data_IF_369140836885
#
_entry.id   IF_369140836885
#
_cell.length_a   1.000
_cell.length_b   1.000
_cell.length_c   1.000
_cell.angle_alpha   90.00
_cell.angle_beta   90.00
_cell.angle_gamma   90.00
#
_symmetry.space_group_name_H-M   'P 1'
#
loop_
_entity.id
_entity.type
_entity.pdbx_description
1 polymer ?
#
# COMPACT_ATOMS: atom_id res chain seq x y z
N UNK A 1 10.99 33.28 -58.68
CA UNK A 1 10.20 33.14 -57.39
C UNK A 1 9.13 32.39 -56.63
N UNK A 2 8.84 31.15 -57.81
CA UNK A 2 7.63 30.63 -57.49
C UNK A 2 7.68 29.30 -58.11
N UNK A 3 8.51 28.34 -57.60
CA UNK A 3 8.30 27.18 -57.78
C UNK A 3 9.10 26.25 -56.66
N UNK A 4 9.35 26.82 -55.58
CA UNK A 4 9.94 25.93 -54.59
C UNK A 4 8.59 25.74 -53.07
N UNK A 5 7.68 25.98 -53.07
CA UNK A 5 6.69 25.91 -52.23
C UNK A 5 5.80 24.73 -52.69
N UNK A 6 5.89 24.10 -53.74
CA UNK A 6 5.49 22.64 -53.98
C UNK A 6 5.71 21.42 -54.06
N UNK A 7 7.49 21.51 -53.48
CA UNK A 7 7.48 20.13 -52.49
C UNK A 7 7.75 19.89 -51.04
N UNK A 8 7.10 21.04 -50.78
CA UNK A 8 7.11 20.78 -48.90
C UNK A 8 6.10 20.26 -48.30
N UNK A 9 4.62 20.07 -49.43
CA UNK A 9 3.11 19.76 -49.21
C UNK A 9 2.57 18.32 -49.53
N UNK A 10 3.76 17.07 -49.93
CA UNK A 10 3.82 16.22 -50.68
C UNK A 10 4.17 15.32 -49.61
N UNK A 11 4.28 15.51 -48.29
CA UNK A 11 5.16 14.75 -47.09
C UNK A 11 4.24 14.45 -45.63
N UNK A 12 2.92 14.99 -46.58
CA UNK A 12 2.17 15.88 -45.08
C UNK A 12 1.06 14.97 -45.17
N UNK A 13 0.85 13.79 -45.94
CA UNK A 13 -0.71 13.07 -45.83
C UNK A 13 -0.21 11.41 -46.11
N UNK A 14 0.01 10.43 -45.26
CA UNK A 14 -1.00 9.88 -44.92
C UNK A 14 -0.41 9.15 -43.78
N UNK A 15 -0.19 9.95 -42.56
CA UNK A 15 -0.09 9.59 -40.87
C UNK A 15 -1.13 10.21 -40.10
N UNK A 16 -1.78 10.84 -40.24
CA UNK A 16 -3.37 11.39 -39.37
C UNK A 16 -3.76 9.46 -39.44
N UNK A 17 -4.33 8.52 -40.06
CA UNK A 17 -5.15 7.51 -39.59
C UNK A 17 -4.40 6.35 -38.77
N UNK A 18 -3.16 6.41 -38.43
CA UNK A 18 -2.86 5.31 -37.47
C UNK A 18 -2.52 5.53 -35.86
N UNK A 19 -2.93 6.95 -35.50
CA UNK A 19 -2.87 7.08 -34.63
C UNK A 19 -4.24 6.48 -33.09
N UNK A 20 -5.41 6.23 -33.85
CA UNK A 20 -6.44 6.10 -32.80
C UNK A 20 -6.67 4.46 -32.80
N UNK A 21 -5.80 3.86 -32.54
CA UNK A 21 -5.64 2.69 -32.22
C UNK A 21 -4.46 2.67 -30.66
N UNK A 22 -5.48 3.74 -29.73
CA UNK A 22 -4.46 3.45 -28.32
C UNK A 22 -5.66 2.40 -27.72
N UNK A 23 -5.22 1.31 -27.50
CA UNK A 23 -5.45 0.64 -26.61
C UNK A 23 -6.66 0.55 -25.68
N UNK A 24 -7.80 -0.36 -25.75
CA UNK A 24 -8.65 -0.68 -25.20
C UNK A 24 -7.82 -1.21 -23.85
N UNK A 25 -7.60 -0.97 -22.56
CA UNK A 25 -6.94 -2.00 -21.84
C UNK A 25 -7.50 -3.59 -21.23
N UNK A 26 -7.09 -4.00 -22.43
CA UNK A 26 -8.24 -5.82 -22.62
C UNK A 26 -7.79 -6.31 -21.31
N UNK A 27 -9.31 -6.06 -20.42
CA UNK A 27 -9.50 -6.77 -19.44
C UNK A 27 -9.54 -8.51 -20.53
N UNK A 28 -8.92 -9.22 -20.78
CA UNK A 28 -9.09 -10.46 -21.32
C UNK A 28 -10.29 -11.89 -20.76
N UNK A 29 -10.43 -11.21 -19.61
CA UNK A 29 -11.58 -12.17 -18.83
C UNK A 29 -12.75 -10.96 -18.11
N UNK A 30 -13.65 -11.02 -18.78
CA UNK A 30 -15.46 -10.51 -18.21
C UNK A 30 -15.22 -10.89 -16.71
N UNK A 31 -14.71 -10.08 -15.88
CA UNK A 31 -15.19 -10.25 -14.37
C UNK A 31 -16.34 -11.24 -14.10
N UNK A 32 -16.36 -11.82 -13.19
CA UNK A 32 -17.68 -12.59 -12.62
C UNK A 32 -18.78 -11.59 -12.44
N UNK A 33 -20.13 -11.58 -12.95
CA UNK A 33 -21.22 -10.86 -12.54
C UNK A 33 -22.02 -10.75 -11.13
N UNK A 34 -21.31 -12.02 -10.30
CA UNK A 34 -21.49 -12.22 -8.79
C UNK A 34 -20.44 -12.85 -8.32
N UNK A 35 -20.46 -12.94 -6.57
CA UNK A 35 -19.47 -13.94 -5.73
C UNK A 35 -19.97 -15.01 -6.10
N UNK A 36 -19.55 -16.18 -5.75
CA UNK A 36 -20.13 -17.58 -5.49
C UNK A 36 -20.37 -17.59 -4.16
N UNK A 37 -19.38 -17.01 -3.17
CA UNK A 37 -20.11 -17.00 -1.75
C UNK A 37 -21.12 -15.99 -1.34
N UNK A 38 -21.48 -15.32 -1.97
CA UNK A 38 -22.58 -14.07 -1.89
C UNK A 38 -23.86 -14.41 -0.93
N UNK A 39 -24.34 -15.74 -1.04
CA UNK A 39 -25.35 -15.79 -0.01
C UNK A 39 -25.83 -15.18 1.56
N UNK A 40 -24.82 -14.87 1.99
CA UNK A 40 -25.00 -14.36 3.11
C UNK A 40 -24.68 -12.77 3.47
N UNK A 41 -24.65 -12.22 2.35
CA UNK A 41 -24.29 -10.82 1.78
C UNK A 41 -25.22 -10.24 1.29
N UNK A 42 -25.19 -8.60 1.40
CA UNK A 42 -25.96 -7.97 0.47
C UNK A 42 -24.84 -7.19 -0.99
N UNK A 43 -25.42 -7.92 -2.04
CA UNK A 43 -24.80 -7.79 -3.21
C UNK A 43 -24.93 -6.66 -3.84
N UNK A 44 -26.45 -6.28 -3.75
CA UNK A 44 -26.81 -4.65 -4.19
C UNK A 44 -26.50 -4.00 -3.23
N UNK A 45 -26.34 -3.73 -1.65
CA UNK A 45 -25.88 -2.77 -0.97
C UNK A 45 -24.41 -2.15 -1.37
N UNK A 46 -23.60 -1.29 -1.57
CA UNK A 46 -21.84 -1.06 -1.67
C UNK A 46 -21.42 -1.21 -0.33
N UNK A 47 -20.10 -1.67 -0.30
CA UNK A 47 -19.53 -1.89 0.87
C UNK A 47 -19.51 -0.42 1.54
N UNK A 48 -19.41 -0.12 2.67
CA UNK A 48 -19.28 0.80 3.79
C UNK A 48 -17.41 1.45 3.86
N UNK A 49 -17.55 3.17 3.69
CA UNK A 49 -16.16 3.21 3.55
C UNK A 49 -15.89 3.64 5.18
N UNK A 50 -17.03 3.67 5.69
CA UNK A 50 -16.13 3.79 7.32
C UNK A 50 -16.54 2.86 8.32
N UNK A 51 -16.68 1.60 7.83
CA UNK A 51 -16.94 0.36 7.95
C UNK A 51 -16.76 -0.32 9.50
N UNK A 52 -16.13 1.05 10.05
CA UNK A 52 -15.25 0.49 11.88
C UNK A 52 -16.40 0.80 12.18
N UNK A 53 -17.52 2.20 11.65
CA UNK A 53 -17.94 2.70 12.94
C UNK A 53 -19.65 1.97 13.24
N UNK A 54 -19.64 0.66 12.42
CA UNK A 54 -20.51 -0.30 12.36
C UNK A 54 -20.49 -1.02 13.75
N UNK A 55 -19.24 -1.22 14.31
CA UNK A 55 -18.84 -1.96 15.57
C UNK A 55 -19.67 -1.23 16.99
N UNK A 56 -20.15 0.21 16.87
CA UNK A 56 -20.31 1.04 17.64
C UNK A 56 -19.04 0.90 19.28
N UNK A 57 -17.68 1.24 18.51
CA UNK A 57 -17.07 1.08 19.38
C UNK A 57 -16.01 2.22 19.18
N UNK A 58 -16.80 3.33 20.63
CA UNK A 58 -15.67 4.76 20.38
C UNK A 58 -14.06 4.60 20.17
N UNK A 59 -14.05 3.40 21.27
CA UNK A 59 -12.42 3.62 20.90
C UNK A 59 -11.35 3.00 19.86
N UNK A 60 -12.42 2.05 19.29
CA UNK A 60 -12.11 1.48 18.05
C UNK A 60 -11.60 3.08 16.94
N UNK A 61 -12.83 3.71 16.90
CA UNK A 61 -12.80 5.21 16.45
C UNK A 61 -12.23 6.37 16.83
N UNK A 62 -11.54 6.32 17.39
CA UNK A 62 -10.10 7.58 18.34
C UNK A 62 -9.31 6.83 18.18
N UNK A 63 -9.05 5.02 18.11
CA UNK A 63 -7.79 4.66 17.62
C UNK A 63 -7.50 5.46 15.97
N UNK A 64 -8.64 4.77 15.63
CA UNK A 64 -8.30 4.75 13.65
C UNK A 64 -8.01 6.50 13.37
N UNK A 65 -8.71 7.31 13.59
CA UNK A 65 -8.70 8.98 13.60
C UNK A 65 -7.01 8.83 13.97
N UNK A 66 -6.69 8.70 14.84
CA UNK A 66 -5.37 9.12 15.27
C UNK A 66 -4.47 8.56 14.64
N UNK A 67 -4.77 7.28 14.26
CA UNK A 67 -3.60 6.28 13.55
C UNK A 67 -3.67 7.17 12.22
N UNK A 68 -4.73 8.06 11.21
CA UNK A 68 -4.58 8.24 10.01
C UNK A 68 -3.92 9.69 10.03
N UNK A 69 -4.06 10.64 11.53
CA UNK A 69 -3.27 11.60 10.90
C UNK A 69 -1.60 11.46 11.71
N UNK A 70 -1.48 10.84 12.47
CA UNK A 70 -0.30 10.83 13.04
C UNK A 70 0.85 9.21 12.81
N UNK A 71 0.17 8.27 12.08
CA UNK A 71 1.15 7.37 11.60
C UNK A 71 2.39 7.48 10.78
N UNK A 72 3.91 7.32 11.05
CA UNK A 72 4.54 7.50 10.14
C UNK A 72 4.04 6.97 8.90
N UNK A 73 3.50 5.97 8.74
CA UNK A 73 3.52 5.33 7.17
C UNK A 73 2.62 6.35 6.51
N UNK A 74 1.68 6.63 6.85
CA UNK A 74 0.89 8.09 6.29
C UNK A 74 1.81 9.13 6.04
N UNK A 75 2.67 9.81 7.34
CA UNK A 75 3.53 10.61 6.52
C UNK A 75 4.54 10.54 6.31
N UNK A 76 5.06 9.20 5.66
CA UNK A 76 5.72 8.92 4.18
C UNK A 76 5.19 8.87 3.15
N UNK A 77 3.90 8.59 2.94
CA UNK A 77 2.93 8.05 1.59
C UNK A 77 2.94 10.02 1.36
N UNK A 78 2.50 10.56 2.20
CA UNK A 78 2.32 12.13 2.26
C UNK A 78 3.69 12.73 0.98
N UNK A 79 4.56 12.40 2.08
CA UNK A 79 6.31 12.89 1.23
C UNK A 79 6.27 11.96 -0.27
N UNK A 80 5.88 11.12 -0.48
CA UNK A 80 6.03 9.83 -1.28
C UNK A 80 4.79 11.10 -2.74
N UNK A 81 3.71 11.46 -2.37
CA UNK A 81 3.17 12.42 -3.46
C UNK A 81 3.91 13.75 -3.42
N UNK A 82 4.33 14.61 -2.44
CA UNK A 82 5.49 15.55 -2.81
C UNK A 82 7.04 15.18 -3.54
N UNK A 83 7.15 13.94 -3.30
CA UNK A 83 8.29 13.89 -4.31
C UNK A 83 7.66 13.35 -5.70
N UNK A 84 6.67 12.77 -5.82
CA UNK A 84 6.22 12.56 -7.33
C UNK A 84 6.07 13.72 -7.63
N UNK A 85 5.37 14.57 -7.56
CA UNK A 85 4.61 16.48 -7.98
C UNK A 85 5.97 16.96 -8.25
N UNK A 86 7.10 16.83 -7.32
CA UNK A 86 8.22 17.32 -7.34
C UNK A 86 8.95 16.70 -8.77
N UNK A 87 8.77 14.87 -9.29
CA UNK A 87 9.34 14.44 -10.29
C UNK A 87 8.49 15.29 -11.47
N UNK A 88 7.35 15.29 -11.71
CA UNK A 88 6.21 15.58 -12.60
C UNK A 88 6.44 16.87 -12.71
N UNK A 89 6.88 18.02 -12.44
CA UNK A 89 7.16 19.74 -12.19
C UNK A 89 8.49 19.65 -13.03
N UNK A 90 9.53 18.59 -12.73
CA UNK A 90 10.99 18.49 -13.32
C UNK A 90 10.56 18.15 -14.47
N UNK A 91 9.97 17.01 -14.98
CA UNK A 91 9.50 16.71 -16.12
C UNK A 91 8.84 18.02 -17.25
N UNK A 92 7.79 18.41 -16.62
CA UNK A 92 7.13 20.10 -17.42
C UNK A 92 8.15 21.17 -17.40
N UNK A 93 8.97 21.00 -16.31
CA UNK A 93 10.23 21.97 -17.30
C UNK A 93 11.09 22.06 -18.05
N UNK A 94 10.82 20.75 -18.07
CA UNK A 94 11.76 20.11 -19.86
C UNK A 94 11.00 20.58 -21.17
N UNK A 95 9.89 21.33 -20.88
CA UNK A 95 8.83 21.65 -22.05
C UNK A 95 9.16 23.67 -22.09
N UNK A 96 9.93 24.27 -21.26
CA UNK A 96 9.86 25.14 -21.27
C UNK A 96 12.01 25.67 -21.45
N UNK A 97 12.34 26.78 -21.74
CA UNK A 97 13.47 27.08 -21.91
C UNK A 97 14.48 27.46 -20.53
N UNK A 98 15.87 26.71 -20.76
CA UNK A 98 16.78 27.31 -19.76
C UNK A 98 17.47 28.30 -20.06
N UNK A 99 18.00 29.46 -19.31
CA UNK A 99 18.77 30.15 -18.77
C UNK A 99 20.15 29.91 -18.86
N UNK A 100 20.82 30.38 -18.51
CA UNK A 100 22.27 30.21 -18.05
C UNK A 100 23.31 31.35 -18.14
N UNK A 101 23.47 32.06 -16.99
CA UNK A 101 24.85 33.03 -16.88
C UNK A 101 26.13 32.37 -16.51
N UNK A 102 26.94 32.67 -17.57
CA UNK A 102 28.22 32.42 -17.90
C UNK A 102 29.28 33.66 -17.72
N UNK A 103 30.43 33.67 -16.60
CA UNK A 103 31.41 34.41 -16.68
C UNK A 103 32.61 33.30 -17.18
N UNK A 104 33.67 33.93 -18.67
CA UNK A 104 34.67 33.08 -18.14
C UNK A 104 36.10 34.02 -18.51
N UNK A 105 37.43 33.60 -18.31
CA UNK A 105 38.27 33.91 -19.25
C UNK A 105 38.90 32.41 -19.97
N UNK A 106 38.91 32.13 -21.52
CA UNK A 106 39.92 32.03 -22.30
C UNK A 106 41.16 32.14 -22.54
N UNK A 107 42.60 31.70 -22.64
CA UNK A 107 43.31 31.72 -23.14
C UNK A 107 43.86 31.13 -23.83
N UNK A 108 43.55 30.94 -25.82
CA UNK A 108 44.11 29.89 -26.23
C UNK A 108 44.81 30.37 -27.54
N UNK A 109 46.21 29.36 -27.90
CA UNK A 109 46.65 29.68 -29.20
C UNK A 109 46.07 28.63 -30.59
N UNK A 110 46.52 29.50 -31.35
CA UNK A 110 45.66 28.58 -32.46
C UNK A 110 47.31 28.14 -33.25
N UNK A 111 47.03 27.18 -33.85
CA UNK A 111 47.82 26.45 -34.48
C UNK A 111 48.27 27.17 -35.98
N UNK A 112 49.60 27.57 -36.36
CA UNK A 112 50.41 27.95 -37.28
C UNK A 112 49.74 27.29 -38.53
N UNK A 113 49.92 25.81 -38.67
CA UNK A 113 49.42 25.07 -39.56
C UNK A 113 47.88 24.90 -40.47
N UNK A 114 47.36 25.92 -39.39
CA UNK A 114 45.95 26.12 -40.05
C UNK A 114 45.73 27.04 -41.22
N UNK A 115 45.43 26.68 -42.12
CA UNK A 115 45.50 27.91 -43.01
C UNK A 115 44.50 28.96 -43.68
N UNK A 116 44.09 29.99 -42.57
CA UNK A 116 42.75 30.52 -42.59
C UNK A 116 44.13 31.88 -42.89
N UNK A 117 42.73 32.82 -43.72
CA UNK A 117 43.89 33.98 -44.24
C UNK A 117 43.07 34.96 -42.81
N UNK A 118 43.12 35.15 -41.85
CA UNK A 118 42.70 35.85 -40.78
C UNK A 118 43.46 36.08 -39.95
N UNK A 119 44.13 34.86 -39.42
CA UNK A 119 44.75 34.72 -37.81
C UNK A 119 46.32 34.38 -37.71
N UNK A 120 46.92 35.37 -37.84
CA UNK A 120 48.30 35.53 -37.24
C UNK A 120 48.54 34.95 -36.08
N UNK A 121 49.55 34.11 -35.58
CA UNK A 121 49.82 33.46 -34.34
C UNK A 121 49.70 34.30 -33.29
N UNK A 122 48.66 34.87 -32.82
CA UNK A 122 48.55 35.31 -31.81
C UNK A 122 48.20 34.49 -30.38
N UNK A 123 48.66 34.71 -29.29
CA UNK A 123 48.18 34.52 -28.42
C UNK A 123 46.79 35.19 -27.79
N UNK A 124 45.81 34.76 -27.75
CA UNK A 124 44.63 35.82 -27.65
C UNK A 124 43.81 34.94 -26.18
N UNK A 125 43.77 36.34 -25.25
CA UNK A 125 42.80 35.91 -23.99
C UNK A 125 41.86 36.52 -24.20
N UNK A 126 40.77 36.25 -23.83
CA UNK A 126 39.61 36.42 -24.26
C UNK A 126 38.69 35.98 -22.73
N UNK A 127 37.53 37.53 -22.28
CA UNK A 127 37.05 37.68 -21.33
C UNK A 127 35.51 37.50 -21.74
N UNK A 128 34.43 36.54 -21.80
CA UNK A 128 33.29 36.46 -21.75
C UNK A 128 32.18 36.35 -20.87
N UNK A 129 31.25 37.16 -20.76
CA UNK A 129 30.13 37.18 -19.75
C UNK A 129 28.53 37.23 -20.60
N UNK A 130 27.85 36.13 -20.43
CA UNK A 130 27.08 35.89 -21.59
C UNK A 130 25.67 35.23 -20.28
N UNK A 131 24.36 35.75 -20.74
CA UNK A 131 23.27 34.93 -20.64
C UNK A 131 22.77 33.74 -21.74
N UNK A 132 23.14 32.75 -21.69
CA UNK A 132 22.74 31.95 -22.78
C UNK A 132 21.06 31.39 -22.70
N UNK A 133 20.64 31.07 -23.40
CA UNK A 133 18.88 30.03 -23.49
C UNK A 133 19.27 29.20 -24.40
N UNK A 134 18.69 28.20 -24.09
CA UNK A 134 18.45 26.43 -24.45
C UNK A 134 16.81 25.92 -24.31
N UNK A 135 16.35 25.97 -25.47
CA UNK A 135 15.19 25.37 -25.77
C UNK A 135 15.24 23.84 -26.47
N UNK A 136 14.65 23.39 -26.51
CA UNK A 136 14.03 22.19 -26.98
C UNK A 136 12.41 22.50 -27.66
N UNK A 137 11.99 22.53 -28.83
CA UNK A 137 10.47 23.20 -29.29
C UNK A 137 10.07 21.53 -29.30
N UNK A 138 9.44 21.29 -28.50
CA UNK A 138 8.37 20.12 -28.47
C UNK A 138 7.57 19.82 -29.32
N UNK A 139 7.91 19.78 -30.77
CA UNK A 139 6.99 20.09 -32.37
C UNK A 139 5.97 18.83 -32.31
N UNK A 140 6.68 17.94 -32.16
CA UNK A 140 5.96 16.11 -31.79
C UNK A 140 5.40 15.97 -30.68
N UNK A 141 5.71 16.10 -29.63
CA UNK A 141 5.48 15.87 -28.36
C UNK A 141 5.52 14.74 -27.58
N UNK A 142 7.04 14.76 -27.79
CA UNK A 142 7.81 14.18 -27.44
C UNK A 142 8.22 13.93 -25.72
N UNK A 143 8.33 14.99 -25.45
CA UNK A 143 8.79 15.75 -23.97
C UNK A 143 7.14 15.54 -23.46
N UNK A 144 6.23 16.17 -24.15
CA UNK A 144 5.07 16.06 -23.53
C UNK A 144 4.86 14.43 -23.31
N UNK A 145 4.28 14.00 -23.85
CA UNK A 145 4.33 12.66 -23.81
C UNK A 145 5.34 11.83 -22.33
N UNK A 146 6.38 12.30 -22.53
CA UNK A 146 7.21 11.70 -20.73
C UNK A 146 6.94 12.77 -20.14
N UNK A 147 6.45 14.11 -19.93
CA UNK A 147 5.57 14.63 -18.74
C UNK A 147 4.19 13.95 -18.51
N UNK A 148 3.53 13.68 -19.78
CA UNK A 148 2.07 12.76 -18.90
C UNK A 148 2.40 11.14 -18.38
N UNK A 149 3.57 10.99 -18.98
CA UNK A 149 4.17 9.26 -17.89
C UNK A 149 4.19 9.62 -17.02
N UNK A 150 5.11 11.08 -16.26
CA UNK A 150 5.70 11.72 -15.18
C UNK A 150 4.01 11.74 -14.36
N UNK A 151 3.32 12.76 -14.89
CA UNK A 151 1.97 12.59 -14.30
C UNK A 151 1.09 11.38 -14.19
N UNK A 152 1.19 10.76 -14.81
CA UNK A 152 0.54 8.73 -14.44
C UNK A 152 1.28 8.40 -13.06
N UNK A 153 2.59 8.69 -13.03
CA UNK A 153 3.04 7.88 -11.91
C UNK A 153 2.67 9.02 -10.73
N UNK A 154 2.44 10.18 -10.58
CA UNK A 154 2.30 11.33 -9.47
C UNK A 154 0.99 10.57 -9.27
N UNK A 155 -0.38 10.51 -9.85
CA UNK A 155 -1.62 9.97 -9.74
C UNK A 155 -1.49 8.83 -9.02
N UNK A 156 -0.37 7.71 -9.48
CA UNK A 156 -0.72 6.42 -8.88
C UNK A 156 0.29 6.55 -7.67
N UNK A 157 0.89 7.11 -7.11
CA UNK A 157 1.24 7.94 -6.01
C UNK A 157 -0.27 8.07 -4.76
N UNK A 158 -0.68 8.65 -5.13
CA UNK A 158 -2.13 9.26 -4.73
C UNK A 158 -2.92 8.08 -4.30
N UNK A 159 -3.05 7.16 -5.25
CA UNK A 159 -3.71 5.80 -5.07
C UNK A 159 -3.06 5.04 -4.24
N UNK A 160 -1.45 5.17 -4.31
CA UNK A 160 -0.77 4.51 -3.02
C UNK A 160 -0.97 4.93 -1.85
N UNK A 161 -1.13 6.21 -1.54
CA UNK A 161 -1.98 6.42 -0.47
C UNK A 161 -2.58 6.03 0.27
N UNK A 162 -3.64 6.24 -0.89
CA UNK A 162 -4.64 5.54 -0.49
C UNK A 162 -5.24 4.02 0.17
N UNK A 163 -4.01 3.19 -0.66
CA UNK A 163 -3.73 1.89 -0.49
C UNK A 163 -2.76 1.68 0.99
N UNK A 164 -2.10 2.68 1.32
CA UNK A 164 -1.75 3.04 2.67
C UNK A 164 -2.80 3.00 3.64
N UNK A 165 -3.47 3.57 3.56
CA UNK A 165 -4.61 4.47 4.55
C UNK A 165 -5.52 3.25 4.90
N UNK A 166 -6.18 2.74 3.31
CA UNK A 166 -6.67 1.34 3.85
C UNK A 166 -5.89 0.16 4.67
N UNK A 167 -4.69 -0.23 4.47
CA UNK A 167 -4.42 -1.26 4.97
C UNK A 167 -4.05 -0.14 6.32
N UNK A 168 -3.61 0.78 7.05
CA UNK A 168 -3.41 1.20 8.27
C UNK A 168 -4.91 0.76 8.83
N UNK A 169 -5.76 1.78 8.09
CA UNK A 169 -7.42 1.18 9.02
C UNK A 169 -7.23 -0.15 9.30
N UNK A 170 -7.50 -1.50 8.49
CA UNK A 170 -7.27 -2.34 8.97
C UNK A 170 -5.79 -3.12 9.64
N UNK A 171 -4.94 -3.14 9.92
CA UNK A 171 -4.13 -3.16 10.58
C UNK A 171 -4.61 -2.62 12.21
N UNK A 172 -4.57 -1.22 11.98
CA UNK A 172 -5.31 -0.69 13.55
C UNK A 172 -6.42 -1.70 13.82
N UNK A 173 -7.47 -2.08 13.35
CA UNK A 173 -8.39 -3.18 13.58
C UNK A 173 -8.18 -4.27 13.95
N UNK A 174 -7.29 -4.74 13.06
CA UNK A 174 -7.03 -6.33 13.45
C UNK A 174 -6.38 -6.25 14.65
N UNK A 175 -5.26 -5.20 14.83
CA UNK A 175 -4.46 -5.67 16.29
C UNK A 175 -5.41 -4.98 17.41
N UNK A 176 -6.61 -4.17 17.37
CA UNK A 176 -7.45 -3.81 18.10
C UNK A 176 -8.05 -5.36 18.99
N UNK A 177 -8.67 -5.47 17.99
CA UNK A 177 -9.16 -7.15 18.01
C UNK A 177 -8.44 -8.52 18.62
N UNK A 178 -7.11 -8.29 17.93
CA UNK A 178 -6.69 -9.61 18.65
C UNK A 178 -6.32 -9.11 19.78
N UNK A 179 -6.16 -7.90 20.26
CA UNK A 179 -5.91 -7.42 22.07
C UNK A 179 -7.03 -7.87 22.94
N UNK A 180 -8.16 -7.45 21.91
CA UNK A 180 -9.59 -7.56 22.88
C UNK A 180 -9.72 -8.68 22.90
N UNK A 181 -9.60 -9.74 22.26
CA UNK A 181 -9.44 -11.37 22.32
C UNK A 181 -8.24 -11.69 23.41
N UNK A 182 -7.04 -11.38 23.20
CA UNK A 182 -5.94 -12.00 24.41
C UNK A 182 -6.53 -11.28 25.76
N UNK A 183 -7.12 -10.25 25.69
CA UNK A 183 -8.31 -9.86 26.85
C UNK A 183 -9.26 -10.61 27.36
N UNK A 184 -10.01 -10.77 26.36
CA UNK A 184 -11.33 -12.38 26.90
C UNK A 184 -9.82 -13.50 27.30
N UNK A 185 -9.35 -13.72 26.96
CA UNK A 185 -8.35 -15.17 26.84
C UNK A 185 -8.16 -15.09 27.87
N UNK A 186 -7.29 -13.96 28.86
CA UNK A 186 -6.71 -14.16 30.04
C UNK A 186 -8.21 -14.01 31.00
N UNK A 187 -9.13 -13.32 30.94
CA UNK A 187 -10.05 -13.25 31.57
C UNK A 187 -10.65 -14.76 31.63
N UNK A 188 -10.99 -15.78 30.74
CA UNK A 188 -11.05 -16.88 31.15
C UNK A 188 -10.02 -17.68 31.48
N UNK A 189 -8.79 -17.87 31.60
CA UNK A 189 -7.95 -18.46 31.74
C UNK A 189 -7.99 -18.04 33.62
N UNK A 190 -8.14 -16.53 34.15
CA UNK A 190 -8.17 -16.46 35.53
C UNK A 190 -9.34 -17.01 35.99
N UNK A 191 -10.68 -17.21 35.48
CA UNK A 191 -12.18 -17.48 35.58
C UNK A 191 -11.84 -19.23 36.03
N UNK A 192 -11.16 -19.95 35.13
CA UNK A 192 -10.86 -20.80 35.31
C UNK A 192 -9.74 -21.60 36.49
N UNK A 193 -8.73 -20.60 36.88
CA UNK A 193 -7.79 -20.78 37.73
C UNK A 193 -8.55 -21.07 39.24
N UNK A 194 -9.48 -19.63 39.18
CA UNK A 194 -10.44 -19.77 40.48
C UNK A 194 -11.31 -21.23 40.65
N UNK A 195 -11.93 -21.73 39.55
CA UNK A 195 -12.74 -22.81 39.38
C UNK A 195 -11.83 -23.97 39.80
N UNK A 196 -10.87 -24.27 39.28
CA UNK A 196 -9.71 -25.17 39.62
C UNK A 196 -8.82 -25.01 40.94
N UNK A 197 -8.80 -23.75 42.04
CA UNK A 197 -8.62 -23.74 43.01
C UNK A 197 -9.50 -24.14 43.74
N UNK A 198 -10.98 -23.82 43.90
CA UNK A 198 -12.57 -24.26 44.50
C UNK A 198 -12.50 -25.80 44.23
N UNK A 199 -11.91 -26.59 43.26
CA UNK A 199 -12.35 -27.89 42.89
C UNK A 199 -10.77 -28.53 43.84
N UNK A 200 -9.64 -28.86 43.68
CA UNK A 200 -8.72 -28.80 44.21
C UNK A 200 -8.65 -28.75 45.62
N UNK A 201 -9.38 -27.55 46.62
CA UNK A 201 -9.71 -27.52 47.62
C UNK A 201 -10.64 -28.83 48.39
N UNK A 202 -11.87 -29.06 47.55
CA UNK A 202 -12.14 -30.10 47.52
C UNK A 202 -11.98 -31.46 47.52
N UNK A 203 -11.21 -31.97 46.59
CA UNK A 203 -10.36 -32.75 46.57
C UNK A 203 -9.29 -33.10 47.51
N UNK A 204 -8.26 -31.85 48.05
CA UNK A 204 -7.73 -31.89 49.48
C UNK A 204 -8.38 -32.52 50.61
N UNK A 205 -9.84 -31.94 50.85
CA UNK A 205 -10.35 -31.86 52.22
C UNK A 205 -11.45 -33.15 51.94
N UNK A 206 -11.57 -34.30 50.84
CA UNK A 206 -11.93 -35.64 50.77
C UNK A 206 -10.75 -36.30 51.05
N UNK A 207 -9.58 -35.71 51.10
CA UNK A 207 -8.16 -36.68 50.86
C UNK A 207 -7.47 -36.90 52.24
N UNK A 208 -8.05 -35.94 52.90
CA UNK A 208 -8.03 -36.04 54.42
C UNK A 208 -9.18 -36.18 55.35
N UNK A 209 -10.11 -36.43 54.83
CA UNK A 209 -11.42 -37.44 55.03
C UNK A 209 -10.99 -38.90 54.68
N UNK A 210 -9.92 -39.23 54.18
CA UNK A 210 -10.09 -40.97 53.46
C UNK A 210 -10.72 -41.33 52.59
N UNK A 211 -11.75 -40.30 51.61
CA UNK A 211 -12.36 -40.61 50.68
C UNK A 211 -11.68 -40.33 49.09
N UNK A 212 -10.40 -40.10 49.18
CA UNK A 212 -9.70 -39.72 47.93
C UNK A 212 -8.70 -40.17 48.00
N UNK A 213 -7.90 -40.31 47.24
CA UNK A 213 -6.16 -40.85 46.58
C UNK A 213 -5.40 -39.87 46.80
N UNK A 214 -4.05 -39.98 47.25
CA UNK A 214 -3.03 -38.99 47.03
C UNK A 214 -2.73 -38.65 45.03
N UNK A 215 -3.26 -39.81 44.77
CA UNK A 215 -3.10 -39.13 43.18
C UNK A 215 -4.00 -38.11 42.71
N UNK A 216 -5.18 -38.30 43.63
CA UNK A 216 -6.40 -37.40 42.88
C UNK A 216 -5.90 -35.50 43.18
N UNK A 217 -5.01 -35.76 43.86
CA UNK A 217 -4.31 -34.38 44.83
C UNK A 217 -3.41 -34.19 44.57
N UNK A 218 -2.77 -35.07 43.67
CA UNK A 218 -1.31 -34.82 42.78
C UNK A 218 -1.89 -33.69 41.43
N UNK A 219 -2.83 -34.74 40.54
CA UNK A 219 -3.44 -34.23 39.46
C UNK A 219 -4.49 -32.95 39.84
N UNK A 220 -4.72 -33.03 40.78
CA UNK A 220 -5.65 -31.11 40.58
C UNK A 220 -4.44 -30.52 40.75
N UNK A 221 -3.79 -30.55 41.71
CA UNK A 221 -2.75 -29.40 41.65
C UNK A 221 -2.11 -29.38 40.46
N UNK A 222 -1.66 -30.47 39.35
CA UNK A 222 -1.10 -30.21 37.80
C UNK A 222 -1.91 -29.19 37.21
N UNK A 223 -3.25 -29.68 37.31
CA UNK A 223 -4.02 -28.68 36.64
C UNK A 223 -4.24 -27.32 37.17
N UNK A 224 -4.30 -27.05 37.73
CA UNK A 224 -4.47 -25.73 39.00
C UNK A 224 -2.97 -25.20 38.40
N UNK A 225 -1.61 -25.79 38.78
CA UNK A 225 -0.73 -24.75 38.48
C UNK A 225 -0.24 -24.70 36.84
N UNK A 226 -0.65 -25.75 35.88
CA UNK A 226 -0.62 -25.86 34.19
C UNK A 226 -1.31 -24.37 33.90
N UNK A 227 -2.37 -24.18 34.48
CA UNK A 227 -3.38 -23.00 33.87
C UNK A 227 -3.04 -22.27 34.69
N UNK A 228 -2.72 -21.90 35.55
CA UNK A 228 -1.89 -20.89 36.32
C UNK A 228 -0.75 -20.37 35.36
N UNK A 229 0.43 -21.28 34.73
CA UNK A 229 1.57 -21.10 34.32
C UNK A 229 1.18 -20.39 33.10
N UNK A 230 0.12 -20.40 32.45
CA UNK A 230 -0.25 -19.45 31.32
C UNK A 230 -0.45 -18.13 31.04
N UNK A 231 -1.18 -17.63 32.20
CA UNK A 231 -1.70 -16.44 32.67
C UNK A 231 -0.26 -15.29 32.01
N UNK A 232 0.96 -15.62 32.61
CA UNK A 232 2.28 -14.81 32.53
C UNK A 232 2.45 -14.43 30.56
N UNK A 233 1.92 -15.47 30.17
CA UNK A 233 2.42 -15.62 29.00
C UNK A 233 1.40 -15.02 27.70
N UNK A 234 0.21 -15.35 28.87
CA UNK A 234 -1.08 -14.16 28.01
C UNK A 234 -0.75 -12.97 28.13
N UNK A 235 -0.53 -12.41 29.27
CA UNK A 235 -0.08 -11.38 29.42
C UNK A 235 1.01 -10.91 28.63
N UNK A 236 2.18 -11.50 28.36
CA UNK A 236 3.04 -11.07 27.18
C UNK A 236 2.48 -10.74 26.05
N UNK A 237 1.50 -11.68 25.00
CA UNK A 237 0.48 -11.66 24.28
C UNK A 237 -0.07 -10.55 24.15
N UNK A 238 -0.28 -10.12 25.28
CA UNK A 238 -1.26 -8.42 25.47
C UNK A 238 -0.27 -7.26 25.37
N UNK A 239 0.97 -7.71 26.07
CA UNK A 239 1.74 -6.26 26.04
C UNK A 239 2.48 -6.08 24.41
N UNK A 240 2.64 -7.81 24.08
CA UNK A 240 3.01 -7.45 22.50
C UNK A 240 1.92 -6.84 21.51
N UNK A 241 0.76 -6.93 21.56
CA UNK A 241 -0.25 -6.58 20.82
C UNK A 241 -0.40 -4.89 21.34
N UNK A 242 -0.19 -4.55 22.32
CA UNK A 242 -0.17 -3.02 22.74
C UNK A 242 1.09 -2.33 22.42
N UNK A 243 2.50 -2.60 22.42
CA UNK A 243 3.78 -2.19 21.74
C UNK A 243 3.36 -2.57 20.16
N UNK A 244 2.53 -3.31 19.56
CA UNK A 244 2.17 -3.39 18.08
C UNK A 244 1.17 -1.70 17.78
N UNK A 245 0.17 -1.78 18.67
CA UNK A 245 -0.51 -0.72 18.52
C UNK A 245 -0.05 0.39 18.47
N UNK A 246 1.00 0.93 19.69
CA UNK A 246 1.38 1.98 19.16
C UNK A 246 2.60 2.28 18.57
N UNK A 247 3.20 1.82 17.73
CA UNK A 247 3.74 1.52 16.07
C UNK A 247 3.25 2.46 15.37
N UNK A 248 1.64 1.82 15.16
CA UNK A 248 0.71 1.79 14.10
C UNK A 248 0.13 3.24 14.34
N UNK A 249 0.01 3.50 16.15
CA UNK A 249 -0.06 5.47 16.07
C UNK A 249 0.94 5.99 15.86
N UNK A 250 2.18 5.52 15.90
CA UNK A 250 3.41 6.75 15.80
C UNK A 250 4.03 7.38 17.01
N UNK A 251 3.34 6.52 18.45
CA UNK A 251 4.38 6.46 19.55
C UNK A 251 4.27 5.73 20.14
N UNK A 252 5.46 6.24 21.41
CA UNK A 252 6.15 5.00 21.96
C UNK A 252 5.04 4.08 22.93
N UNK A 253 5.96 2.87 22.82
CA UNK A 253 4.87 1.89 23.92
C UNK A 253 4.65 2.33 25.47
N UNK A 254 5.26 3.26 26.10
CA UNK A 254 5.42 3.84 27.23
C UNK A 254 4.31 4.88 27.33
N UNK A 255 3.72 5.16 26.46
CA UNK A 255 2.47 6.26 25.88
C UNK A 255 1.56 5.69 25.74
N UNK A 256 1.24 4.22 25.59
CA UNK A 256 0.39 3.21 26.07
C UNK A 256 -0.17 2.48 26.91
N UNK A 257 1.02 2.78 28.21
CA UNK A 257 0.88 1.62 29.33
C UNK A 257 -0.30 1.69 30.16
N UNK A 258 -0.71 0.19 30.28
CA UNK A 258 -2.12 0.45 30.56
C UNK A 258 -3.24 0.32 29.95
N UNK A 259 -2.94 0.31 28.50
CA UNK A 259 -4.34 0.60 28.15
C UNK A 259 -4.05 -0.52 27.04
N UNK A 260 -5.81 -0.81 26.49
CA UNK A 260 -6.77 -0.57 27.08
C UNK A 260 -7.00 -1.38 28.66
N UNK A 261 -7.43 -0.75 29.41
CA UNK A 261 -8.19 -1.51 30.76
C UNK A 261 -8.40 -3.42 30.48
N UNK A 262 -8.65 -3.42 31.53
CA UNK A 262 -9.27 -5.22 31.75
C UNK A 262 -10.98 -4.76 30.64
N UNK A 263 -11.24 -3.88 30.73
CA UNK A 263 -12.91 -3.52 29.59
C UNK A 263 -12.29 -3.61 28.45
N UNK A 264 -11.59 -3.62 27.90
CA UNK A 264 -11.80 -4.90 26.19
C UNK A 264 -12.44 -5.48 26.01
N UNK A 265 -13.66 -5.49 25.25
CA UNK A 265 -14.81 -6.68 25.01
C UNK A 265 -14.32 -7.00 23.46
N UNK A 266 -14.77 -8.22 23.23
CA UNK A 266 -15.22 -8.11 21.60
C UNK A 266 -16.49 -8.02 21.52
N UNK A 267 -17.01 -7.15 20.21
CA UNK A 267 -18.17 -6.49 19.92
C UNK A 267 -18.76 -7.82 19.27
N UNK A 268 -20.12 -7.37 19.04
CA UNK A 268 -21.03 -7.96 18.37
C UNK A 268 -21.28 -7.78 17.31
N UNK A 269 -20.86 -8.00 16.13
CA UNK A 269 -21.27 -8.01 14.67
C UNK A 269 -22.25 -8.24 14.10
N UNK A 270 -23.83 -7.14 13.74
CA UNK A 270 -25.41 -7.99 13.75
C UNK A 270 -25.80 -7.20 12.04
N UNK A 271 -24.80 -5.89 11.60
CA UNK A 271 -25.12 -5.54 10.58
C UNK A 271 -25.09 -6.20 9.31
N UNK A 272 -26.01 -5.77 8.37
CA UNK A 272 -25.95 -6.36 6.82
C UNK A 272 -24.59 -6.17 6.25
N UNK A 273 -23.88 -6.89 5.56
CA UNK A 273 -22.52 -6.44 5.12
C UNK A 273 -22.81 -6.38 3.23
N UNK A 274 -22.86 -5.45 3.42
CA UNK A 274 -22.85 -4.81 1.88
C UNK A 274 -21.45 -5.38 1.41
N UNK A 275 -21.29 -6.31 -0.36
CA UNK A 275 -20.44 -6.91 -0.96
C UNK A 275 -20.23 -5.93 -2.11
N UNK A 276 -21.40 -5.47 -2.99
CA UNK A 276 -21.35 -5.42 -3.74
C UNK A 276 -21.17 -6.43 -4.84
N UNK A 277 -20.83 -5.86 -6.11
CA UNK A 277 -20.89 -6.61 -7.39
C UNK A 277 -19.41 -6.58 -7.62
N UNK A 278 -18.51 -7.66 -8.27
CA UNK A 278 -17.27 -7.72 -8.61
C UNK A 278 -16.30 -6.18 -9.34
N UNK A 279 -17.20 -6.16 -10.35
CA UNK A 279 -17.11 -4.96 -10.56
C UNK A 279 -17.07 -3.76 -10.73
N UNK A 280 -17.80 -3.51 -9.16
CA UNK A 280 -17.01 -2.23 -8.41
C UNK A 280 -15.62 -2.17 -7.51
N UNK A 281 -15.09 -3.40 -7.70
CA UNK A 281 -13.53 -3.29 -7.18
C UNK A 281 -12.77 -2.53 -7.71
N UNK A 282 -13.03 -2.41 -9.58
CA UNK A 282 -12.41 -1.93 -10.06
C UNK A 282 -12.19 -0.23 -10.11
N UNK A 283 -13.06 0.62 -8.93
CA UNK A 283 -13.39 1.30 -9.09
C UNK A 283 -13.20 1.99 -7.26
N UNK A 284 -13.39 1.11 -6.47
CA UNK A 284 -12.71 1.42 -5.30
C UNK A 284 -11.62 0.63 -4.61
N UNK A 285 -10.86 -0.16 -4.83
CA UNK A 285 -9.65 -0.72 -4.44
C UNK A 285 -8.62 0.39 -5.64
N UNK A 286 -7.82 1.24 -4.52
CA UNK A 286 -6.76 1.68 -4.43
C UNK A 286 -5.81 0.81 -5.46
N UNK A 287 -5.10 -0.02 -4.94
CA UNK A 287 -4.23 -1.23 -5.94
C UNK A 287 -4.22 -1.28 -7.14
N UNK A 288 -5.77 -1.47 -7.91
CA UNK A 288 -6.17 -2.23 -9.21
C UNK A 288 -6.12 -0.14 -9.47
N UNK A 289 -6.31 0.88 -9.31
CA UNK A 289 -6.47 2.19 -9.55
C UNK A 289 -4.47 2.36 -9.91
N UNK A 290 -3.92 2.45 -8.79
CA UNK A 290 -2.49 1.96 -9.34
C UNK A 290 -2.05 1.79 -10.65
N UNK A 291 -2.18 0.29 -10.42
CA UNK A 291 -1.94 -0.77 -11.49
C UNK A 291 -2.78 -0.17 -12.97
N UNK A 292 -3.45 0.58 -13.02
CA UNK A 292 -4.30 1.60 -14.31
C UNK A 292 -3.82 2.73 -14.41
N UNK A 293 -2.81 3.17 -13.55
CA UNK A 293 -2.06 4.59 -13.64
C UNK A 293 -0.79 4.29 -14.24
N UNK A 294 -0.51 2.62 -13.74
CA UNK A 294 0.92 2.51 -14.74
C UNK A 294 0.87 1.89 -15.51
N UNK A 295 -0.21 1.22 -16.20
CA UNK A 295 -0.23 1.14 -17.76
C UNK A 295 -0.54 2.25 -18.45
N UNK A 296 -1.00 3.32 -17.70
CA UNK A 296 -1.05 4.75 -19.09
C UNK A 296 0.26 5.01 -19.05
N UNK A 297 1.06 5.53 -17.49
CA UNK A 297 2.08 5.96 -17.67
C UNK A 297 3.04 5.22 -18.56
N UNK A 298 3.21 3.84 -18.77
CA UNK A 298 3.83 2.87 -19.68
C UNK A 298 3.17 3.20 -21.17
N UNK A 299 2.20 3.30 -21.51
CA UNK A 299 1.37 3.39 -22.72
C UNK A 299 1.72 5.14 -22.90
N UNK A 300 2.26 6.21 -22.16
CA UNK A 300 2.34 7.48 -22.84
C UNK A 300 4.22 7.60 -22.76
N UNK A 301 4.94 6.75 -22.36
CA UNK A 301 5.98 6.27 -22.05
C UNK A 301 6.37 5.88 -23.61
N UNK A 302 5.92 4.62 -24.06
CA UNK A 302 6.23 4.13 -25.42
C UNK A 302 5.57 5.23 -26.80
N UNK A 303 4.83 5.79 -26.06
CA UNK A 303 4.26 7.08 -26.94
C UNK A 303 5.36 8.43 -27.39
N UNK A 304 6.27 8.41 -25.92
CA UNK A 304 7.22 9.62 -26.09
C UNK A 304 8.69 8.63 -26.90
N UNK A 305 8.74 7.60 -26.43
CA UNK A 305 9.34 6.66 -27.62
C UNK A 305 9.26 6.54 -28.95
N UNK A 306 8.24 6.77 -29.31
CA UNK A 306 7.91 6.46 -30.52
C UNK A 306 8.02 7.58 -31.07
N UNK A 307 7.72 9.32 -30.54
CA UNK A 307 7.91 10.43 -31.02
C UNK A 307 9.66 10.83 -31.34
N UNK A 308 10.51 10.07 -30.41
CA UNK A 308 11.69 10.30 -30.99
C UNK A 308 12.45 9.51 -32.12
N UNK A 309 11.88 9.34 -32.91
CA UNK A 309 12.02 9.29 -34.13
C UNK A 309 11.56 10.11 -35.16
N UNK A 310 10.90 11.28 -34.81
CA UNK A 310 11.27 12.58 -35.51
C UNK A 310 12.46 13.57 -34.76
N UNK A 311 12.67 14.12 -35.90
CA UNK A 311 13.82 15.36 -35.60
C UNK A 311 13.30 16.37 -34.51
N UNK A 312 14.51 16.77 -33.68
CA UNK A 312 14.62 17.47 -32.51
C UNK A 312 14.44 18.82 -32.93
N UNK A 313 13.61 19.99 -32.74
CA UNK A 313 13.66 21.53 -33.17
C UNK A 313 14.16 22.08 -32.15
N UNK A 314 15.67 22.51 -31.75
CA UNK A 314 16.33 23.08 -30.78
C UNK A 314 16.55 24.58 -31.14
N UNK A 315 16.20 25.62 -30.13
CA UNK A 315 16.34 27.10 -29.87
C UNK A 315 17.68 27.43 -29.11
N UNK A 316 18.65 27.90 -29.37
CA UNK A 316 19.78 28.22 -28.90
C UNK A 316 19.83 29.64 -28.79
N UNK A 317 19.98 30.56 -27.92
CA UNK A 317 20.35 32.25 -27.82
C UNK A 317 21.80 32.67 -26.89
N UNK A 318 21.78 33.81 -27.06
CA UNK A 318 23.03 34.31 -26.31
C UNK A 318 22.87 35.37 -26.53
N UNK A 319 23.35 36.12 -25.20
CA UNK A 319 23.75 37.54 -25.31
C UNK A 319 24.20 38.55 -24.12
N UNK A 320 25.50 38.51 -24.79
CA UNK A 320 26.58 39.02 -23.72
C UNK A 320 27.51 40.03 -24.01
N UNK A 321 28.71 40.02 -23.65
CA UNK A 321 29.90 40.36 -23.98
C UNK A 321 31.07 39.93 -23.61
N UNK A 322 32.25 39.98 -25.37
CA UNK A 322 33.38 39.55 -24.89
C UNK A 322 34.50 40.58 -25.72
N UNK A 323 35.56 40.24 -24.98
CA UNK A 323 36.37 41.61 -25.12
C UNK A 323 37.46 40.90 -24.79
N UNK A 324 39.12 40.94 -25.60
CA UNK A 324 40.40 40.50 -25.19
C UNK A 324 40.76 41.77 -23.99
N UNK A 325 40.49 42.19 -23.43
CA UNK A 325 40.94 42.99 -21.86
C UNK A 325 39.58 43.37 -21.19
N UNK A 326 39.48 42.75 -19.69
CA UNK A 326 38.91 43.02 -19.05
C UNK A 326 37.94 44.49 -18.80
N UNK A 327 38.63 45.56 -18.89
CA UNK A 327 38.52 47.12 -18.84
C UNK A 327 37.68 47.19 -19.94
N UNK A 328 37.63 46.78 -21.13
CA UNK A 328 36.95 46.50 -22.32
C UNK A 328 35.37 45.77 -22.45
N UNK A 329 35.25 45.25 -21.61
CA UNK A 329 34.42 44.04 -21.22
C UNK A 329 33.09 44.38 -21.63
N UNK A 330 32.47 45.40 -20.38
CA UNK A 330 30.87 45.84 -20.62
C UNK A 330 30.79 46.98 -21.57
N UNK A 331 31.80 47.44 -22.80
CA UNK A 331 31.32 48.33 -23.17
C UNK A 331 30.30 47.87 -24.65
N UNK A 332 29.66 48.84 -25.08
CA UNK A 332 28.34 48.57 -26.02
C UNK A 332 29.15 48.10 -27.41
N UNK A 333 30.94 48.26 -27.75
CA UNK A 333 31.56 47.40 -28.77
C UNK A 333 31.82 45.87 -28.71
N UNK A 334 31.68 45.84 -27.20
CA UNK A 334 32.05 44.11 -27.01
C UNK A 334 30.76 43.38 -26.89
N UNK A 335 29.47 43.82 -26.73
CA UNK A 335 28.31 43.17 -26.88
C UNK A 335 27.82 42.43 -28.08
N UNK A 336 27.30 41.32 -27.44
CA UNK A 336 27.30 39.85 -28.94
C UNK A 336 26.34 39.46 -28.61
N UNK A 337 25.59 38.93 -29.45
CA UNK A 337 24.32 38.37 -29.05
C UNK A 337 24.23 36.98 -30.54
N UNK A 338 23.50 36.34 -30.24
CA UNK A 338 22.92 35.10 -31.35
C UNK A 338 21.81 34.38 -30.82
N UNK A 339 20.70 33.93 -32.26
CA UNK A 339 19.83 33.57 -32.02
C UNK A 339 20.27 32.08 -33.45
N UNK A 340 20.01 30.91 -33.02
CA UNK A 340 20.61 29.98 -33.88
C UNK A 340 19.53 28.93 -33.47
N UNK A 341 18.25 28.70 -34.48
CA UNK A 341 17.21 27.88 -34.38
C UNK A 341 17.93 26.51 -35.37
N UNK A 342 18.53 25.34 -34.85
CA UNK A 342 18.68 24.34 -35.51
C UNK A 342 17.73 22.90 -35.40
N UNK A 343 17.86 22.26 -36.31
CA UNK A 343 16.89 20.87 -36.59
C UNK A 343 17.94 19.70 -36.44
N UNK A 344 17.81 18.42 -35.43
CA UNK A 344 19.09 17.73 -35.60
C UNK A 344 17.52 16.43 -35.94
N UNK A 345 18.32 15.59 -36.48
CA UNK A 345 17.77 14.55 -36.60
C UNK A 345 18.80 13.15 -36.78
N UNK A 346 18.29 12.41 -35.76
CA UNK A 346 19.59 11.22 -35.85
C UNK A 346 19.00 10.18 -36.75
N UNK A 347 19.65 10.29 -37.97
CA UNK A 347 18.64 8.81 -39.14
C UNK A 347 19.26 7.47 -38.82
N UNK A 348 20.27 7.43 -38.31
CA UNK A 348 20.53 6.38 -38.01
C UNK A 348 21.46 5.88 -36.74
N UNK A 349 21.26 5.26 -35.52
CA UNK A 349 21.31 5.17 -34.22
C UNK A 349 21.72 3.85 -34.03
N UNK A 350 22.36 2.90 -35.16
CA UNK A 350 22.60 1.26 -34.86
C UNK A 350 21.65 0.47 -34.39
N UNK A 351 20.54 0.79 -34.52
CA UNK A 351 19.34 -0.61 -33.75
C UNK A 351 18.68 0.55 -32.14
N UNK A 352 19.26 1.14 -31.94
CA UNK A 352 19.71 1.70 -30.40
C UNK A 352 17.70 2.45 -30.25
N UNK A 353 17.23 2.99 -31.21
CA UNK A 353 15.78 3.63 -31.00
C UNK A 353 14.80 2.32 -31.40
N UNK A 354 15.04 1.62 -32.41
CA UNK A 354 14.35 0.26 -32.54
C UNK A 354 14.46 -0.48 -31.08
N UNK A 355 14.91 -0.73 -30.46
CA UNK A 355 15.40 -1.32 -29.67
C UNK A 355 15.38 -0.91 -28.46
N UNK A 356 14.71 0.97 -28.07
CA UNK A 356 14.26 1.36 -27.10
C UNK A 356 12.72 1.43 -27.28
N UNK A 357 12.06 1.29 -28.52
CA UNK A 357 10.69 1.05 -28.75
C UNK A 357 10.01 0.02 -28.26
N UNK A 358 11.34 -1.10 -29.01
CA UNK A 358 10.83 -2.32 -28.53
C UNK A 358 10.36 -2.68 -26.88
N UNK A 359 11.61 -2.19 -25.85
CA UNK A 359 12.10 -2.14 -24.77
C UNK A 359 10.38 -1.26 -24.15
N UNK A 360 10.50 0.03 -24.63
CA UNK A 360 8.83 0.52 -23.95
C UNK A 360 7.59 -0.08 -24.23
N UNK A 361 7.68 -1.02 -25.25
CA UNK A 361 6.45 -2.01 -26.14
C UNK A 361 6.50 -3.07 -25.07
N UNK A 362 7.88 -3.91 -24.51
CA UNK A 362 7.54 -4.81 -23.71
C UNK A 362 7.26 -4.52 -22.27
N UNK A 363 7.97 -3.00 -22.12
CA UNK A 363 6.96 -2.68 -20.34
C UNK A 363 5.55 -2.26 -20.33
N UNK A 364 5.20 -1.92 -21.60
CA UNK A 364 3.58 -1.51 -21.47
C UNK A 364 2.67 -2.84 -21.38
N UNK A 365 3.30 -4.27 -22.37
CA UNK A 365 2.68 -5.54 -22.29
C UNK A 365 2.62 -5.77 -20.82
N UNK A 366 3.79 -6.26 -20.07
CA UNK A 366 4.08 -6.28 -19.05
C UNK A 366 3.11 -5.81 -17.97
N UNK A 367 3.12 -3.90 -18.07
CA UNK A 367 2.18 -3.61 -17.11
C UNK A 367 0.73 -3.53 -17.20
N UNK A 368 0.20 -4.41 -18.54
CA UNK A 368 -1.42 -4.41 -18.60
C UNK A 368 -1.31 -6.13 -17.59
N UNK A 369 -0.12 -7.03 -18.10
CA UNK A 369 -0.29 -8.54 -17.47
C UNK A 369 -0.41 -8.15 -16.01
N UNK A 370 0.44 -7.17 -15.22
CA UNK A 370 0.47 -6.62 -14.01
C UNK A 370 -1.25 -6.32 -13.48
N UNK A 371 -1.43 -5.56 -14.12
CA UNK A 371 -2.93 -5.26 -13.78
C UNK A 371 -3.98 -6.14 -13.89
N UNK A 372 -4.25 -7.21 -14.93
CA UNK A 372 -4.91 -8.67 -14.54
C UNK A 372 -4.63 -9.21 -13.60
N UNK A 373 -3.22 -9.45 -12.97
CA UNK A 373 -2.65 -10.32 -12.07
C UNK A 373 -3.56 -9.85 -10.72
N UNK A 374 -3.38 -8.10 -10.74
CA UNK A 374 -3.71 -7.55 -9.44
C UNK A 374 -4.98 -7.40 -9.09
N UNK A 375 -6.01 -7.33 -10.53
CA UNK A 375 -7.67 -8.13 -10.60
C UNK A 375 -7.57 -9.31 -10.04
N UNK A 376 -7.08 -10.13 -10.82
CA UNK A 376 -7.68 -11.94 -9.97
C UNK A 376 -6.98 -11.58 -8.64
N UNK A 377 -5.92 -11.21 -8.44
CA UNK A 377 -5.78 -11.56 -6.71
C UNK A 377 -6.56 -10.88 -6.00
N UNK A 378 -7.55 -9.42 -6.46
CA UNK A 378 -8.34 -8.94 -5.66
C UNK A 378 -9.58 -9.80 -5.32
N UNK A 379 -10.17 -10.34 -6.62
CA UNK A 379 -11.31 -11.26 -6.63
C UNK A 379 -10.81 -12.25 -6.05
N UNK A 380 -9.53 -13.30 -5.67
CA UNK A 380 -9.62 -14.41 -4.95
C UNK A 380 -9.44 -13.96 -3.08
N UNK A 381 -9.35 -12.43 -3.15
CA UNK A 381 -9.18 -12.38 -1.81
C UNK A 381 -10.09 -11.75 -1.14
N UNK A 382 -11.53 -11.20 -1.96
CA UNK A 382 -12.46 -11.21 -1.66
C UNK A 382 -13.34 -12.34 -1.39
N UNK A 383 -13.44 -13.52 -1.97
CA UNK A 383 -13.62 -14.44 -1.73
C UNK A 383 -12.98 -15.32 -0.99
N UNK A 384 -12.24 -15.70 -0.40
CA UNK A 384 -11.21 -16.09 0.34
C UNK A 384 -12.15 -15.53 1.50
N UNK A 385 -11.91 -13.86 2.14
CA UNK A 385 -12.48 -13.38 3.22
C UNK A 385 -13.80 -13.70 3.61
N UNK A 386 -14.87 -13.81 2.58
CA UNK A 386 -16.19 -14.31 2.35
C UNK A 386 -16.15 -15.64 3.28
N UNK A 387 -15.56 -16.57 2.33
CA UNK A 387 -15.73 -17.87 2.94
C UNK A 387 -15.21 -17.91 4.43
N UNK A 388 -13.81 -17.15 4.44
CA UNK A 388 -13.54 -17.37 5.99
C UNK A 388 -14.52 -17.01 6.74
N UNK A 389 -15.04 -15.74 6.80
CA UNK A 389 -16.23 -14.79 7.39
C UNK A 389 -17.11 -16.02 7.74
N UNK A 390 -18.08 -16.24 6.74
CA UNK A 390 -19.12 -17.42 6.95
C UNK A 390 -18.61 -18.70 7.53
N UNK A 391 -17.33 -19.09 7.48
CA UNK A 391 -17.59 -20.49 8.33
C UNK A 391 -16.88 -20.22 9.56
N UNK A 392 -16.43 -18.88 10.24
CA UNK A 392 -16.37 -18.22 11.58
C UNK A 392 -17.40 -18.34 12.35
N UNK A 393 -18.34 -17.91 11.59
CA UNK A 393 -19.94 -17.53 11.91
C UNK A 393 -20.37 -18.95 12.89
N UNK A 394 -20.54 -19.95 11.39
CA UNK A 394 -20.94 -20.93 11.62
C UNK A 394 -20.21 -22.09 12.68
N UNK A 395 -19.41 -21.47 12.87
CA UNK A 395 -18.35 -22.47 14.14
C UNK A 395 -18.32 -22.00 15.37
N UNK A 396 -18.35 -20.30 15.51
CA UNK A 396 -19.27 -19.66 16.88
C UNK A 396 -20.34 -20.64 17.31
N UNK A 397 -21.34 -20.77 16.59
CA UNK A 397 -22.98 -21.56 16.92
C UNK A 397 -22.60 -22.88 17.48
N UNK A 398 -21.86 -23.18 16.87
CA UNK A 398 -21.49 -24.74 17.23
C UNK A 398 -20.36 -25.01 18.74
N UNK A 399 -19.50 -24.21 18.87
CA UNK A 399 -18.78 -23.90 19.89
C UNK A 399 -19.33 -23.28 21.25
N UNK A 400 -20.34 -22.23 21.22
CA UNK A 400 -21.16 -22.31 21.77
C UNK A 400 -21.84 -23.07 22.81
N UNK A 401 -22.95 -23.79 21.77
CA UNK A 401 -23.32 -25.28 22.05
C UNK A 401 -22.49 -26.06 22.75
N UNK A 402 -20.87 -26.58 22.20
CA UNK A 402 -19.94 -27.22 22.66
C UNK A 402 -19.57 -27.02 24.00
N UNK A 403 -19.63 -25.15 24.06
CA UNK A 403 -19.25 -24.82 25.87
C UNK A 403 -20.41 -25.20 26.99
N UNK A 404 -21.59 -24.62 26.61
CA UNK A 404 -22.46 -25.25 27.11
C UNK A 404 -22.64 -26.41 27.65
N UNK A 405 -22.55 -27.42 27.05
CA UNK A 405 -22.53 -29.25 27.15
C UNK A 405 -21.38 -29.07 27.83
N UNK A 406 -20.37 -29.18 28.15
CA UNK A 406 -19.11 -29.03 28.91
C UNK A 406 -19.06 -28.20 30.24
N UNK A 407 -19.83 -27.02 30.33
CA UNK A 407 -20.38 -26.24 31.76
C UNK A 407 -21.12 -27.33 32.39
N UNK A 408 -22.00 -27.67 31.57
CA UNK A 408 -23.25 -28.61 32.07
C UNK A 408 -21.99 -30.21 32.91
N UNK A 409 -21.44 -31.01 31.46
CA UNK A 409 -20.71 -32.16 32.30
C UNK A 409 -19.69 -31.72 33.68
N UNK A 410 -19.29 -30.49 33.19
CA UNK A 410 -17.84 -30.20 34.77
C UNK A 410 -18.89 -30.05 36.05
N UNK A 411 -20.44 -29.72 35.84
CA UNK A 411 -21.09 -29.02 37.28
C UNK A 411 -21.37 -30.46 38.12
N UNK A 412 -21.99 -31.73 36.44
CA UNK A 412 -22.58 -32.96 36.92
C UNK A 412 -21.49 -33.85 37.64
N UNK A 413 -20.46 -34.04 36.46
CA UNK A 413 -19.14 -33.93 37.53
C UNK A 413 -18.24 -34.34 38.75
N UNK A 414 -18.70 -33.02 38.85
CA UNK A 414 -18.11 -32.60 39.89
C UNK A 414 -19.42 -32.65 41.42
N UNK A 415 -20.83 -32.75 41.13
CA UNK A 415 -21.58 -33.31 41.61
C UNK A 415 -21.46 -35.00 42.39
N UNK A 416 -21.39 -35.73 41.30
CA UNK A 416 -21.08 -37.00 41.12
C UNK A 416 -20.04 -37.23 42.03
N UNK A 417 -18.88 -36.39 41.78
CA UNK A 417 -17.61 -36.82 42.83
C UNK A 417 -17.52 -36.84 44.18
N UNK A 418 -18.37 -35.48 44.46
CA UNK A 418 -18.77 -35.29 45.91
C UNK A 418 -19.64 -36.11 46.20
N UNK A 419 -20.42 -36.98 45.70
CA UNK A 419 -21.39 -38.08 46.34
C UNK A 419 -20.56 -39.27 46.56
N UNK A 420 -18.96 -39.44 46.00
CA UNK A 420 -18.48 -40.72 45.79
C UNK A 420 -18.95 -41.58 44.75
N UNK A 421 -19.77 -41.14 43.64
CA UNK A 421 -20.16 -42.00 42.77
C UNK A 421 -19.66 -42.20 41.54
N UNK A 422 -18.62 -41.28 41.22
CA UNK A 422 -17.73 -41.31 39.89
C UNK A 422 -16.07 -40.58 40.49
N UNK A 423 -15.04 -40.78 39.65
CA UNK A 423 -13.85 -41.25 40.34
C UNK A 423 -13.56 -39.91 39.81
N UNK A 424 -12.33 -38.82 40.29
CA UNK A 424 -12.08 -37.55 39.56
C UNK A 424 -11.57 -37.41 38.39
N UNK A 425 -10.68 -38.90 37.93
CA UNK A 425 -10.51 -38.65 36.81
C UNK A 425 -11.69 -37.88 35.58
N UNK A 426 -12.99 -38.31 36.10
CA UNK A 426 -14.03 -37.84 35.27
C UNK A 426 -14.03 -36.29 35.25
N UNK A 427 -14.34 -35.61 36.46
CA UNK A 427 -13.96 -34.25 36.53
C UNK A 427 -12.68 -33.44 36.08
N UNK A 428 -11.47 -34.13 36.28
CA UNK A 428 -10.20 -33.57 35.42
C UNK A 428 -10.43 -33.60 33.92
N UNK A 429 -11.28 -34.62 33.50
CA UNK A 429 -11.48 -34.72 31.99
C UNK A 429 -12.54 -33.13 31.65
N UNK A 430 -13.45 -33.43 31.93
CA UNK A 430 -14.54 -32.24 31.74
C UNK A 430 -13.39 -31.08 32.14
N UNK A 431 -12.94 -30.45 32.93
CA UNK A 431 -12.00 -29.13 33.04
C UNK A 431 -11.05 -29.17 32.34
N UNK A 432 -10.37 -29.87 31.79
CA UNK A 432 -9.53 -29.77 30.52
C UNK A 432 -10.36 -29.31 29.44
N UNK A 433 -11.71 -30.40 28.97
CA UNK A 433 -12.62 -30.35 27.87
C UNK A 433 -12.65 -28.47 28.04
N UNK A 434 -13.50 -28.41 28.95
CA UNK A 434 -14.16 -26.80 29.05
C UNK A 434 -13.17 -25.78 28.69
N UNK A 435 -11.99 -25.61 29.09
CA UNK A 435 -11.02 -24.76 29.05
C UNK A 435 -11.00 -24.48 27.38
N UNK A 436 -10.46 -26.00 27.26
CA UNK A 436 -10.28 -25.72 25.30
C UNK A 436 -11.04 -24.77 24.84
N UNK A 437 -12.39 -25.89 25.25
CA UNK A 437 -13.55 -24.95 24.26
C UNK A 437 -13.88 -23.80 24.14
N UNK A 438 -13.96 -23.21 25.52
CA UNK A 438 -13.80 -21.91 26.10
C UNK A 438 -12.98 -20.78 25.32
N UNK A 439 -11.53 -21.55 25.21
CA UNK A 439 -10.42 -21.07 24.77
C UNK A 439 -10.82 -20.65 23.10
N UNK A 440 -11.37 -22.20 22.26
CA UNK A 440 -11.66 -21.84 21.16
C UNK A 440 -12.78 -21.46 20.69
N UNK A 441 -13.49 -20.90 21.76
CA UNK A 441 -14.85 -20.10 21.26
C UNK A 441 -14.28 -18.36 21.39
N UNK A 442 -13.47 -18.25 22.15
CA UNK A 442 -13.03 -16.63 22.40
C UNK A 442 -12.31 -16.55 21.05
N UNK A 443 -11.30 -17.49 20.95
CA UNK A 443 -10.43 -17.33 19.35
C UNK A 443 -11.20 -17.32 17.81
N UNK A 444 -12.76 -17.78 17.93
CA UNK A 444 -13.68 -18.16 16.91
C UNK A 444 -14.11 -16.30 16.48
N UNK A 445 -14.54 -16.19 18.02
CA UNK A 445 -14.89 -14.87 18.14
C UNK A 445 -14.31 -13.51 17.54
N UNK A 446 -13.16 -13.46 18.16
CA UNK A 446 -11.71 -12.51 17.71
C UNK A 446 -11.57 -12.91 16.11
N UNK A 447 -11.34 -13.89 15.73
CA UNK A 447 -11.25 -14.33 14.82
C UNK A 447 -12.32 -13.57 13.37
N UNK A 448 -13.52 -13.97 13.77
CA UNK A 448 -14.61 -13.79 12.98
C UNK A 448 -14.58 -12.03 12.60
N UNK A 449 -14.34 -11.52 13.34
CA UNK A 449 -13.84 -10.10 13.65
C UNK A 449 -12.75 -9.83 12.74
N UNK A 450 -11.84 -10.36 12.57
CA UNK A 450 -10.61 -10.40 12.21
C UNK A 450 -10.61 -10.62 10.12
N UNK A 451 -11.36 -11.30 10.57
CA UNK A 451 -12.06 -11.79 9.03
C UNK A 451 -12.82 -10.83 8.09
N UNK A 452 -13.76 -10.36 8.95
CA UNK A 452 -14.54 -8.95 8.71
C UNK A 452 -13.57 -8.02 8.36
N UNK A 453 -12.73 -7.43 9.00
CA UNK A 453 -12.12 -6.76 8.63
C UNK A 453 -11.47 -6.57 7.15
N UNK A 454 -10.81 -7.93 7.15
CA UNK A 454 -9.72 -8.48 5.45
C UNK A 454 -10.36 -8.66 4.86
N UNK A 455 -12.30 -8.29 5.27
CA UNK A 455 -13.19 -8.57 3.98
C UNK A 455 -13.90 -6.96 3.68
N UNK A 456 -13.84 -6.25 4.39
CA UNK A 456 -13.89 -4.68 4.51
C UNK A 456 -12.29 -4.33 3.38
N UNK A 457 -10.93 -4.70 4.00
CA UNK A 457 -10.14 -3.99 3.49
C UNK A 457 -9.84 -4.81 1.82
N UNK A 458 -10.23 -6.13 1.34
CA UNK A 458 -10.30 -6.09 0.30
C UNK A 458 -11.71 -6.07 -0.98
N UNK A 459 -12.78 -5.62 0.18
CA UNK A 459 -13.70 -4.77 -0.86
C UNK A 459 -12.72 -3.35 -1.21
N UNK A 460 -11.81 -2.79 -0.66
CA UNK A 460 -11.13 -1.37 -0.75
C UNK A 460 -12.11 -0.39 -0.37
N UNK A 461 -12.69 -0.60 1.44
CA UNK A 461 -13.16 -0.01 2.31
C UNK A 461 -11.91 0.62 3.00
N UNK A 462 -12.35 2.32 3.84
CA UNK A 462 -11.22 2.34 4.74
C UNK A 462 -10.64 3.91 4.54
N UNK A 463 -10.58 4.75 3.29
CA UNK A 463 -9.82 5.68 3.20
C UNK A 463 -10.85 7.28 2.89
#
# INVERSE_FOLDING_TARGET
MMRFYSLLLLFLTPFAGAVAQQGEVFIDSALPEGWNNGDCFDQTMPPDDEWWQNFEDPVLDSLILYASENSYSVLGAMENIRKARAAWNIARGKMLPTFDLGMGWQRAKTSGNIASTMYTEAWEGQFNAALSMQWQADVFGSIYMRSKAQKMLFMATEEEFRAVMVTLVANVATTYFSLCQSVEQLKVLRENVKSQREIMEIVISRYNSGLASKLDVAQSRSVYYSTMAEIPAMQATIDGYRNKMAVLLGIYPQDLAGWPGEECSLPSYMEPIGVGVPAMLLRRRPDIRVAEKQVEANAAQLGATKRDWFPEVLLTGSIGFSSGEMKHLFRSKSLTWEIAPTIKWNIFSGGERLNATREARAALDQSIISFNSTLLTAVQEVESAMSQYKSSVEQIVSLREAVNQNEETLTLSLELYKQGLTEYQNVLDAQRTLLTYQGYLVQAQGGSLIYLVQLYEALGGGW
#
